data_IF_092101279949
#
_entry.id   IF_092101279949
#
_cell.length_a   1.000
_cell.length_b   1.000
_cell.length_c   1.000
_cell.angle_alpha   90.00
_cell.angle_beta   90.00
_cell.angle_gamma   90.00
#
_symmetry.space_group_name_H-M   'P 1'
#
loop_
_entity.id
_entity.type
_entity.pdbx_description
1 polymer ?
#
# COMPACT_ATOMS: atom_id res chain seq x y z
N UNK A 1 -5.94 23.67 -19.20
CA UNK A 1 -4.55 22.80 -19.18
C UNK A 1 -4.47 21.21 -19.68
N UNK A 2 -3.40 20.96 -20.01
CA UNK A 2 -3.24 19.15 -20.98
C UNK A 2 -2.86 18.92 -19.69
N UNK A 3 -4.06 17.34 -19.42
CA UNK A 3 -3.67 16.66 -18.22
C UNK A 3 -2.19 15.98 -18.61
N UNK A 4 -1.00 16.54 -17.67
CA UNK A 4 0.20 15.97 -17.25
C UNK A 4 -0.01 14.59 -17.59
N UNK A 5 0.56 13.69 -18.81
CA UNK A 5 0.83 12.38 -19.01
C UNK A 5 1.39 11.59 -17.87
N UNK A 6 0.69 11.65 -16.63
CA UNK A 6 1.23 10.41 -15.28
C UNK A 6 1.42 9.13 -16.11
N UNK A 7 3.05 9.24 -16.39
CA UNK A 7 3.43 8.03 -16.67
C UNK A 7 3.43 7.19 -15.92
N UNK A 8 2.85 5.71 -16.00
CA UNK A 8 2.81 5.01 -14.80
C UNK A 8 3.96 4.40 -15.05
N UNK A 9 4.30 4.90 -13.65
CA UNK A 9 5.86 4.40 -13.39
C UNK A 9 6.43 2.86 -13.55
N UNK A 10 6.88 1.15 -13.68
CA UNK A 10 6.55 0.60 -13.74
C UNK A 10 8.09 0.19 -12.53
N UNK A 11 7.42 -0.76 -12.08
CA UNK A 11 8.83 -1.74 -10.74
C UNK A 11 9.51 -2.47 -11.81
N UNK A 12 11.05 -1.56 -11.98
CA UNK A 12 12.24 -1.66 -12.46
C UNK A 12 13.02 -2.82 -11.84
N UNK A 13 12.68 -2.86 -10.56
CA UNK A 13 13.75 -3.83 -9.88
C UNK A 13 13.02 -4.86 -9.27
N UNK A 14 14.43 -6.08 -9.19
CA UNK A 14 13.15 -7.18 -8.37
C UNK A 14 13.29 -6.69 -6.90
N UNK A 15 12.06 -7.25 -6.52
CA UNK A 15 12.26 -7.64 -4.43
C UNK A 15 13.46 -7.68 -3.93
N UNK A 16 14.35 -8.71 -4.05
CA UNK A 16 15.54 -8.70 -3.75
C UNK A 16 16.43 -7.47 -3.66
N UNK A 17 16.33 -6.97 -4.80
CA UNK A 17 17.07 -5.54 -5.01
C UNK A 17 16.43 -4.42 -4.23
N UNK A 18 15.47 -4.24 -4.52
CA UNK A 18 14.45 -3.43 -3.28
C UNK A 18 14.97 -3.60 -2.04
N UNK A 19 15.17 -5.10 -1.46
CA UNK A 19 15.49 -5.14 -0.56
C UNK A 19 16.91 -5.19 0.38
N UNK A 20 17.89 -5.23 -0.38
CA UNK A 20 18.87 -5.08 -0.32
C UNK A 20 19.89 -3.49 -0.40
N UNK A 21 18.74 -2.54 -1.58
CA UNK A 21 19.07 -1.39 -1.14
C UNK A 21 18.34 -0.63 0.11
N UNK A 22 17.36 -1.02 0.62
CA UNK A 22 16.78 -0.85 1.74
C UNK A 22 17.52 -0.86 2.87
N UNK A 23 17.92 -2.27 2.76
CA UNK A 23 18.96 -2.71 4.12
C UNK A 23 20.36 -1.86 4.34
N UNK A 24 20.52 -1.22 3.09
CA UNK A 24 22.30 -0.66 2.68
C UNK A 24 21.62 0.84 2.92
N UNK A 25 20.38 1.81 3.15
CA UNK A 25 19.95 2.73 2.97
C UNK A 25 19.84 2.85 5.08
N UNK A 26 19.26 1.65 4.83
CA UNK A 26 18.78 1.36 6.53
C UNK A 26 20.24 1.71 7.92
N UNK A 27 21.03 0.78 7.26
CA UNK A 27 22.73 0.86 7.24
C UNK A 27 22.95 2.36 7.83
N UNK A 28 23.23 3.19 6.39
CA UNK A 28 23.90 4.51 6.35
C UNK A 28 23.25 5.46 7.08
N UNK A 29 21.65 5.52 7.25
CA UNK A 29 20.89 6.17 8.36
C UNK A 29 21.52 5.80 9.43
N UNK A 30 21.53 4.69 10.12
CA UNK A 30 22.37 4.41 11.41
C UNK A 30 23.35 5.19 11.80
N UNK A 31 24.62 4.82 11.24
CA UNK A 31 25.71 5.08 11.38
C UNK A 31 26.06 6.78 10.70
N UNK A 32 25.17 7.63 10.29
CA UNK A 32 25.19 8.80 9.85
C UNK A 32 25.51 8.88 8.47
N UNK A 33 25.93 7.95 7.77
CA UNK A 33 26.42 8.28 6.49
C UNK A 33 25.61 8.52 5.25
N UNK A 34 26.11 9.28 4.54
CA UNK A 34 25.58 9.36 3.04
C UNK A 34 24.87 8.06 2.36
N UNK A 35 23.48 8.20 1.74
CA UNK A 35 22.84 7.35 1.05
C UNK A 35 23.43 7.40 0.13
N UNK A 36 23.43 6.02 -1.09
CA UNK A 36 24.14 5.75 -2.23
C UNK A 36 22.82 6.24 -3.32
N UNK A 37 23.47 7.26 -4.37
CA UNK A 37 22.63 7.63 -5.05
C UNK A 37 21.27 6.50 -5.74
N UNK A 38 22.05 5.19 -6.49
CA UNK A 38 21.14 4.29 -6.70
C UNK A 38 20.64 3.29 -6.15
N UNK A 39 20.83 3.24 -4.85
CA UNK A 39 19.86 2.78 -3.45
C UNK A 39 18.76 3.66 -3.44
N UNK A 40 18.70 4.87 -3.31
CA UNK A 40 17.63 6.33 -3.25
C UNK A 40 17.04 5.66 -4.71
N UNK A 41 17.71 5.82 -5.62
CA UNK A 41 16.89 5.65 -7.03
C UNK A 41 15.95 4.11 -7.33
N UNK A 42 16.34 3.20 -6.61
CA UNK A 42 16.07 1.84 -6.22
C UNK A 42 14.68 2.01 -5.58
N UNK A 43 14.82 2.29 -4.59
CA UNK A 43 13.75 2.57 -3.30
C UNK A 43 12.52 3.67 -3.66
N UNK A 44 12.61 4.71 -4.56
CA UNK A 44 12.12 5.73 -5.31
C UNK A 44 11.54 4.58 -6.22
N UNK A 45 11.78 4.17 -7.14
CA UNK A 45 11.05 3.55 -8.07
C UNK A 45 9.92 2.55 -7.88
N UNK A 46 10.51 2.03 -7.00
CA UNK A 46 9.75 1.15 -6.39
C UNK A 46 8.52 1.75 -5.08
N UNK A 47 8.97 2.66 -4.51
CA UNK A 47 7.45 4.07 -4.09
C UNK A 47 6.81 4.14 -5.18
N UNK A 48 7.18 4.82 -6.34
CA UNK A 48 6.80 5.38 -6.88
C UNK A 48 5.73 4.35 -8.34
N UNK A 49 6.07 3.12 -8.13
CA UNK A 49 4.85 2.51 -8.95
C UNK A 49 4.27 1.97 -8.57
N UNK A 50 4.41 2.43 -6.98
CA UNK A 50 2.98 2.02 -6.42
C UNK A 50 1.77 3.01 -6.44
N UNK A 51 1.68 3.98 -7.21
CA UNK A 51 0.70 5.37 -7.95
C UNK A 51 0.14 4.41 -8.52
N UNK A 52 -0.05 3.72 -9.54
CA UNK A 52 -0.55 2.90 -10.23
C UNK A 52 -1.71 2.48 -9.45
N UNK A 53 -1.18 1.53 -8.23
CA UNK A 53 -2.23 0.52 -7.36
C UNK A 53 -2.64 1.55 -6.59
N UNK A 54 -2.60 2.53 -6.41
CA UNK A 54 -3.50 3.36 -5.51
C UNK A 54 -4.21 4.00 -6.26
N UNK A 55 -4.18 4.34 -7.61
CA UNK A 55 -5.30 4.53 -8.36
C UNK A 55 -6.49 3.96 -9.11
N UNK A 56 -5.85 2.19 -9.03
CA UNK A 56 -6.84 1.37 -9.28
C UNK A 56 -7.41 1.33 -8.33
N UNK A 57 -6.73 0.93 -6.91
CA UNK A 57 -7.76 0.81 -5.86
C UNK A 57 -8.48 2.12 -5.34
N UNK A 58 -8.25 3.01 -5.73
CA UNK A 58 -9.07 4.63 -5.64
C UNK A 58 -10.56 4.15 -6.03
N UNK A 59 -10.32 3.96 -7.27
CA UNK A 59 -11.37 3.72 -8.31
C UNK A 59 -12.66 2.57 -7.94
N UNK A 60 -12.03 1.26 -7.82
CA UNK A 60 -12.53 0.26 -6.95
C UNK A 60 -13.24 0.77 -6.02
N UNK A 61 -12.88 1.13 -4.55
CA UNK A 61 -13.04 1.16 -3.19
C UNK A 61 -14.38 2.40 -3.54
N UNK A 62 -13.99 3.32 -4.03
CA UNK A 62 -15.06 5.15 -4.54
C UNK A 62 -16.44 4.18 -5.22
N UNK A 63 -16.23 2.78 -5.94
CA UNK A 63 -17.45 2.22 -6.53
C UNK A 63 -18.15 1.65 -5.86
N UNK A 64 -17.13 1.09 -4.59
CA UNK A 64 -17.41 0.27 -3.66
C UNK A 64 -18.61 0.49 -2.55
N UNK A 65 -17.94 2.09 -2.20
CA UNK A 65 -18.48 2.68 -0.86
C UNK A 65 -20.35 3.40 -1.53
N UNK A 66 -20.21 3.23 -2.71
CA UNK A 66 -21.64 3.99 -3.35
C UNK A 66 -22.17 5.16 -2.65
N UNK A 67 -23.80 5.10 -2.56
CA UNK A 67 -24.27 6.10 -1.78
C UNK A 67 -23.89 6.51 -0.01
N UNK A 68 -23.06 5.52 0.85
CA UNK A 68 -23.13 5.81 1.97
C UNK A 68 -21.71 6.79 2.25
N UNK A 69 -22.42 7.19 3.07
CA UNK A 69 -21.50 8.78 3.79
C UNK A 69 -20.30 8.70 4.23
N UNK A 70 -19.18 8.46 3.71
CA UNK A 70 -17.91 7.81 4.26
C UNK A 70 -16.98 8.90 3.49
N UNK A 71 -16.23 9.17 4.65
CA UNK A 71 -15.10 10.18 4.39
C UNK A 71 -14.16 8.86 3.64
N UNK A 72 -13.41 9.52 2.48
CA UNK A 72 -12.21 8.69 1.82
C UNK A 72 -10.92 9.60 1.53
N UNK A 73 -9.94 8.90 1.85
CA UNK A 73 -8.41 9.53 1.95
C UNK A 73 -7.44 8.60 1.39
N UNK A 74 -6.92 8.80 0.20
CA UNK A 74 -6.14 8.30 0.07
C UNK A 74 -4.45 8.48 0.56
N UNK A 75 -2.90 7.59 0.64
CA UNK A 75 -2.13 7.85 1.15
C UNK A 75 -0.74 6.94 0.07
N UNK A 76 -0.25 7.99 -0.18
CA UNK A 76 0.91 7.99 -1.27
C UNK A 76 2.28 7.87 0.08
N UNK A 77 2.87 6.94 0.64
CA UNK A 77 3.86 7.23 1.71
C UNK A 77 5.30 8.32 1.19
N UNK A 78 5.31 8.98 2.00
CA UNK A 78 6.21 9.78 1.74
C UNK A 78 7.64 9.11 1.75
N UNK A 79 8.83 9.21 1.02
CA UNK A 79 9.88 8.90 1.43
C UNK A 79 10.56 8.95 2.54
N UNK A 80 10.56 9.91 2.82
CA UNK A 80 11.22 10.11 4.79
C UNK A 80 10.52 9.25 5.49
N UNK A 81 9.11 9.35 5.42
CA UNK A 81 8.71 8.25 6.25
C UNK A 81 8.47 6.77 6.09
N UNK A 82 9.40 6.08 4.75
CA UNK A 82 9.67 4.71 4.80
C UNK A 82 11.01 4.96 4.99
N UNK A 83 11.95 5.84 4.80
CA UNK A 83 13.52 6.17 5.56
C UNK A 83 13.34 5.84 6.98
N UNK A 84 12.52 6.19 7.77
CA UNK A 84 12.56 6.87 9.03
C UNK A 84 11.74 5.17 9.47
N UNK A 85 11.40 4.74 9.00
CA UNK A 85 10.47 3.29 8.94
C UNK A 85 11.39 2.40 9.20
N UNK A 86 12.29 2.40 7.55
CA UNK A 86 14.00 1.50 7.82
C UNK A 86 14.98 1.66 8.75
N UNK A 87 14.84 3.37 9.48
CA UNK A 87 16.02 3.35 10.22
C UNK A 87 15.23 2.46 11.88
N UNK A 88 14.27 2.40 11.80
CA UNK A 88 13.46 2.04 12.93
C UNK A 88 13.98 0.23 13.02
N UNK A 89 13.23 -0.14 12.03
CA UNK A 89 13.44 -1.41 11.60
C UNK A 89 14.64 -2.35 10.75
N UNK A 90 15.61 -2.04 11.13
CA UNK A 90 16.54 -2.47 10.26
C UNK A 90 16.46 -3.49 9.35
N UNK A 91 15.64 -5.00 9.65
CA UNK A 91 15.95 -5.80 9.11
C UNK A 91 14.43 -6.20 8.26
N UNK A 92 13.24 -4.90 8.59
CA UNK A 92 12.34 -5.37 8.03
C UNK A 92 11.96 -5.23 6.33
N UNK A 93 11.70 -6.24 5.39
CA UNK A 93 12.05 -6.16 4.03
C UNK A 93 11.32 -4.71 3.31
N UNK A 94 11.68 -3.85 2.65
CA UNK A 94 11.22 -3.23 2.11
C UNK A 94 9.43 -3.55 0.88
N UNK A 95 10.18 -4.67 0.26
CA UNK A 95 9.33 -5.20 -0.21
C UNK A 95 7.98 -5.61 -0.06
N UNK A 96 8.25 -5.66 1.62
CA UNK A 96 6.74 -6.50 2.32
C UNK A 96 6.45 -5.61 3.20
N UNK A 97 6.42 -4.16 2.68
CA UNK A 97 6.03 -2.52 3.45
C UNK A 97 4.58 -2.60 2.87
N UNK A 98 3.88 -2.99 3.91
CA UNK A 98 2.51 -2.91 2.82
C UNK A 98 1.34 -1.55 3.00
N UNK A 99 2.42 -0.25 3.74
CA UNK A 99 1.69 0.89 3.91
C UNK A 99 2.01 1.74 3.00
N UNK A 100 3.06 1.66 1.67
CA UNK A 100 3.89 2.26 0.75
C UNK A 100 2.16 3.25 0.32
N UNK A 101 1.36 2.00 -0.29
CA UNK A 101 0.02 2.77 -1.11
C UNK A 101 -0.97 2.30 -0.29
N UNK A 102 -1.99 3.34 0.05
CA UNK A 102 -2.73 3.01 0.98
C UNK A 102 -4.28 3.72 0.99
N UNK A 103 -5.74 3.17 1.45
CA UNK A 103 -6.51 4.44 1.44
C UNK A 103 -7.35 4.18 2.82
N UNK A 104 -8.13 5.67 3.33
CA UNK A 104 -8.13 5.32 4.95
C UNK A 104 -10.15 5.94 4.08
N UNK A 105 -11.06 4.86 4.73
CA UNK A 105 -12.18 5.06 5.04
C UNK A 105 -12.55 5.57 6.48
N UNK A 106 -13.57 6.10 6.57
CA UNK A 106 -14.00 6.54 8.01
C UNK A 106 -15.50 6.37 7.53
N UNK A 107 -16.44 5.30 8.25
CA UNK A 107 -17.84 5.59 8.21
C UNK A 107 -18.34 6.17 9.25
N UNK A 108 -19.24 6.11 8.90
CA UNK A 108 -20.45 7.49 9.91
C UNK A 108 -20.82 6.57 11.31
N UNK A 109 -21.14 5.35 10.87
CA UNK A 109 -21.66 3.83 12.05
C UNK A 109 -21.02 2.88 11.64
N UNK A 110 -21.10 2.11 12.31
CA UNK A 110 -20.50 1.01 12.22
C UNK A 110 -21.48 -0.45 11.25
N UNK A 111 -22.50 -0.09 11.06
CA UNK A 111 -23.29 -1.13 10.49
C UNK A 111 -22.71 -0.64 8.95
N UNK A 112 -23.12 0.58 8.52
CA UNK A 112 -22.02 0.99 7.27
C UNK A 112 -21.06 0.18 6.59
N UNK A 113 -20.02 0.14 7.75
CA UNK A 113 -18.71 -0.11 8.06
C UNK A 113 -18.75 -2.12 7.58
N UNK A 114 -19.30 -2.52 8.59
CA UNK A 114 -19.46 -3.89 8.56
C UNK A 114 -19.88 -4.55 7.17
N UNK A 115 -21.57 -3.41 6.63
CA UNK A 115 -21.97 -3.99 5.25
C UNK A 115 -20.58 -3.77 4.00
N UNK A 116 -20.11 -2.55 4.20
CA UNK A 116 -18.85 -2.67 2.94
C UNK A 116 -18.01 -3.88 3.26
N UNK A 117 -16.93 -3.83 4.88
CA UNK A 117 -16.34 -4.88 4.62
C UNK A 117 -17.05 -6.33 3.89
N UNK A 118 -17.85 -6.48 4.35
CA UNK A 118 -18.38 -7.91 4.19
C UNK A 118 -18.51 -7.83 2.23
N UNK A 119 -19.64 -7.40 2.06
CA UNK A 119 -19.50 -6.60 0.38
C UNK A 119 -18.48 -6.65 -0.35
N UNK A 120 -17.45 -6.24 -0.16
CA UNK A 120 -15.77 -6.20 -0.19
C UNK A 120 -15.34 -7.83 -0.37
N UNK A 121 -15.18 -8.47 0.68
CA UNK A 121 -14.62 -9.87 0.83
C UNK A 121 -14.91 -11.13 0.38
N UNK A 122 -16.77 -10.86 0.11
CA UNK A 122 -17.63 -11.71 -0.46
C UNK A 122 -17.89 -11.21 -1.70
N UNK A 123 -17.05 -10.37 -2.65
CA UNK A 123 -17.36 -10.06 -3.71
C UNK A 123 -16.29 -11.10 -4.88
N UNK A 124 -16.40 -11.79 -5.84
CA UNK A 124 -16.49 -12.93 -6.42
C UNK A 124 -15.62 -12.09 -7.81
N UNK A 125 -15.93 -10.72 -8.11
CA UNK A 125 -15.71 -10.12 -9.53
C UNK A 125 -14.01 -9.45 -8.73
N UNK A 126 -13.59 -9.30 -7.19
CA UNK A 126 -12.56 -8.83 -6.69
C UNK A 126 -11.26 -9.89 -6.79
N UNK A 127 -10.46 -9.82 -7.63
CA UNK A 127 -9.60 -10.46 -8.29
C UNK A 127 -8.15 -10.24 -7.43
N UNK A 128 -8.07 -8.97 -6.85
CA UNK A 128 -6.87 -9.04 -6.21
C UNK A 128 -6.76 -9.83 -4.99
N UNK A 129 -5.49 -10.00 -4.57
CA UNK A 129 -5.03 -11.51 -3.57
C UNK A 129 -5.43 -10.50 -2.37
N UNK A 130 -5.84 -11.05 -1.11
CA UNK A 130 -6.30 -10.66 0.13
C UNK A 130 -5.24 -11.86 0.83
N UNK A 131 -4.03 -10.82 1.69
CA UNK A 131 -3.56 -11.46 2.41
C UNK A 131 -3.60 -11.48 3.91
N UNK A 132 -4.55 -12.51 4.65
CA UNK A 132 -5.51 -12.91 5.59
C UNK A 132 -4.80 -12.88 6.71
N UNK A 133 -3.41 -13.34 6.70
CA UNK A 133 -2.42 -13.79 7.68
C UNK A 133 -2.00 -11.91 7.81
N UNK A 134 -1.98 -10.78 7.12
CA UNK A 134 -1.83 -9.58 7.52
C UNK A 134 -3.45 -8.64 7.91
N UNK A 135 -4.01 -9.23 7.92
CA UNK A 135 -5.57 -8.72 8.70
C UNK A 135 -5.49 -8.18 10.01
N UNK A 136 -5.71 -7.31 10.34
CA UNK A 136 -6.09 -7.01 11.41
C UNK A 136 -6.95 -5.87 11.93
N UNK A 137 -7.69 -6.64 13.35
CA UNK A 137 -8.92 -6.03 13.55
C UNK A 137 -9.00 -5.49 14.74
N UNK A 138 -8.59 -4.13 14.76
CA UNK A 138 -8.41 -3.08 16.39
C UNK A 138 -9.28 -2.60 16.85
N UNK A 139 -10.99 -2.74 16.23
CA UNK A 139 -11.95 -2.88 17.04
C UNK A 139 -11.90 -4.03 18.08
N UNK A 140 -11.74 -5.22 17.21
CA UNK A 140 -12.26 -6.52 18.45
C UNK A 140 -10.92 -6.00 19.54
N UNK A 141 -10.02 -5.97 18.97
CA UNK A 141 -8.55 -5.68 19.67
C UNK A 141 -7.62 -4.61 19.67
N UNK A 142 -8.50 -3.44 20.65
CA UNK A 142 -7.67 -2.40 20.89
C UNK A 142 -6.15 -2.01 20.24
N UNK A 143 -5.32 -1.39 20.08
CA UNK A 143 -4.21 -1.02 20.51
C UNK A 143 -4.30 -0.49 22.05
N UNK A 144 -2.95 -0.50 22.93
CA UNK A 144 -2.47 0.42 24.01
C UNK A 144 -2.84 1.57 23.72
N UNK A 145 -2.39 2.15 22.66
CA UNK A 145 -2.58 3.73 22.05
C UNK A 145 -4.07 4.41 21.63
N UNK A 146 -4.92 3.16 22.21
CA UNK A 146 -6.50 3.69 21.80
C UNK A 146 -6.70 3.30 20.81
N UNK A 147 -5.72 2.99 19.74
CA UNK A 147 -6.37 3.33 18.12
C UNK A 147 -6.65 1.96 17.76
N UNK A 148 -8.35 2.31 17.00
CA UNK A 148 -9.04 1.31 16.68
C UNK A 148 -9.61 1.88 15.23
N UNK A 149 -9.87 0.42 14.22
CA UNK A 149 -9.95 0.27 12.98
C UNK A 149 -9.82 -1.04 12.54
N UNK A 150 -9.69 -1.14 11.80
CA UNK A 150 -9.99 -2.76 10.36
C UNK A 150 -8.55 -2.43 9.30
N UNK A 151 -7.67 -3.20 9.45
CA UNK A 151 -6.53 -3.10 8.71
C UNK A 151 -6.93 -4.51 7.51
N UNK A 152 -6.67 -3.90 5.96
CA UNK A 152 -7.05 -5.39 5.41
C UNK A 152 -5.72 -4.85 4.59
N UNK A 153 -5.08 -6.08 4.14
CA UNK A 153 -4.28 -5.68 3.26
C UNK A 153 -4.20 -7.09 2.15
N UNK A 154 -3.64 -6.50 0.42
CA UNK A 154 -4.13 -6.76 -0.75
C UNK A 154 -2.98 -6.97 -1.05
N UNK A 155 -2.78 -7.58 -2.58
CA UNK A 155 -1.71 -7.74 -2.94
C UNK A 155 -2.62 -7.60 -4.51
N UNK A 156 -1.70 -6.56 -5.18
CA UNK A 156 -2.49 -6.33 -7.04
C UNK A 156 -2.15 -7.70 -7.59
N UNK A 157 -3.38 -8.01 -8.46
CA UNK A 157 -3.13 -9.11 -9.13
C UNK A 157 -3.63 -8.57 -10.50
N UNK A 158 -2.57 -8.39 -11.53
CA UNK A 158 -3.81 -8.43 -13.29
C UNK A 158 -4.57 -9.55 -13.58
N UNK A 159 -5.88 -8.99 -14.55
CA UNK A 159 -6.67 -9.63 -15.19
C UNK A 159 -6.33 -10.89 -15.76
N UNK A 160 -5.94 -10.50 -16.50
CA UNK A 160 -4.53 -11.39 -18.06
C UNK A 160 -3.33 -11.25 -17.86
N UNK A 161 -2.91 -12.66 -18.13
CA UNK A 161 -1.48 -12.82 -18.52
C UNK A 161 -0.88 -11.92 -19.55
N UNK A 162 -1.41 -11.50 -20.22
CA UNK A 162 -1.00 -10.61 -21.33
C UNK A 162 -1.38 -9.23 -20.97
N UNK A 163 -2.01 -9.00 -19.68
CA UNK A 163 -1.79 -7.41 -19.40
C UNK A 163 -0.46 -6.87 -19.31
N UNK A 164 -0.61 -5.17 -19.65
CA UNK A 164 0.39 -4.60 -19.35
C UNK A 164 0.94 -4.11 -18.13
N UNK A 165 0.01 -4.58 -17.25
CA UNK A 165 -0.67 -4.13 -15.56
C UNK A 165 0.45 -5.23 -15.07
N UNK A 166 0.71 -6.44 -15.76
CA UNK A 166 1.52 -7.37 -14.93
C UNK A 166 2.49 -6.98 -13.86
N UNK A 167 3.38 -6.11 -14.84
CA UNK A 167 4.72 -5.63 -13.85
C UNK A 167 4.20 -5.40 -12.57
N UNK A 168 2.86 -5.16 -12.23
CA UNK A 168 2.66 -4.86 -10.67
C UNK A 168 2.31 -5.91 -9.95
N UNK A 169 2.24 -6.94 -10.72
CA UNK A 169 1.62 -8.24 -9.89
C UNK A 169 2.33 -8.34 -8.09
N UNK A 170 1.70 -8.42 -7.36
CA UNK A 170 1.78 -8.68 -6.21
C UNK A 170 3.12 -7.32 -5.28
N UNK A 171 2.35 -5.86 -6.08
CA UNK A 171 2.43 -5.29 -5.16
C UNK A 171 1.42 -5.34 -3.96
N UNK A 172 1.89 -4.27 -2.80
CA UNK A 172 0.90 -4.42 -1.58
C UNK A 172 0.16 -3.27 -1.56
N UNK A 173 -0.88 -3.13 -0.65
CA UNK A 173 -1.69 -2.23 -0.89
C UNK A 173 -2.65 -2.56 0.45
N UNK A 174 -2.55 -1.55 1.16
CA UNK A 174 -3.65 -1.46 2.97
C UNK A 174 -4.64 -0.63 2.51
N UNK A 175 -5.62 -1.15 2.53
CA UNK A 175 -7.05 -0.46 3.37
C UNK A 175 -6.71 -0.53 4.89
N UNK A 176 -6.84 0.74 5.44
CA UNK A 176 -7.74 1.09 6.48
C UNK A 176 -9.18 1.91 7.10
N UNK A 177 -9.83 1.11 7.47
CA UNK A 177 -11.24 1.44 7.29
C UNK A 177 -11.33 1.83 9.26
#
# INVERSE_FOLDING_TARGET
MPRQDRRQISPNFSKNAVNKAAERISFALNEGQEIDANDEKIVENWRASHAHILNTWQIILRKKIGNRKTFFAQRHKRKNTIYNKLKRYPNMPLARMHDIAGCRLIFRNENDMISYINGLHLNKNFHHERKESQYKNYIAEPKESGYRGIHDVYAYKSRHAKDRSKCWDGLLYRDSI
#
